data_IF_028409942599
#
_entry.id   IF_028409942599
#
_cell.length_a   1.000
_cell.length_b   1.000
_cell.length_c   1.000
_cell.angle_alpha   90.00
_cell.angle_beta   90.00
_cell.angle_gamma   90.00
#
_symmetry.space_group_name_H-M   'P 1'
#
loop_
_entity.id
_entity.type
_entity.pdbx_description
1 polymer ?
#
# COMPACT_ATOMS: atom_id res chain seq x y z
N UNK A 1 -32.45 15.37 -1.64
CA UNK A 1 -31.75 14.37 -0.48
C UNK A 1 -30.84 13.44 -1.21
N UNK A 2 -29.39 13.41 -0.64
CA UNK A 2 -29.11 12.23 -0.94
C UNK A 2 -29.04 10.99 -0.37
N UNK A 3 -29.47 10.22 -0.75
CA UNK A 3 -29.65 8.66 -0.54
C UNK A 3 -28.78 7.62 -0.76
N UNK A 4 -27.78 8.21 -1.73
CA UNK A 4 -26.72 7.19 -2.07
C UNK A 4 -25.33 8.37 -1.62
N UNK A 5 -25.38 8.49 -0.69
CA UNK A 5 -24.15 9.28 0.45
C UNK A 5 -23.06 8.21 0.87
N UNK A 6 -21.76 8.30 0.17
CA UNK A 6 -20.91 7.84 0.52
C UNK A 6 -20.74 7.95 1.95
N UNK A 7 -20.49 6.45 2.74
CA UNK A 7 -19.83 6.60 3.90
C UNK A 7 -18.27 6.57 3.89
N UNK A 8 -17.85 7.64 3.91
CA UNK A 8 -16.05 7.86 3.91
C UNK A 8 -15.53 7.63 5.12
N UNK A 9 -16.03 6.95 6.04
CA UNK A 9 -15.15 5.87 6.84
C UNK A 9 -14.87 4.66 7.19
N UNK A 10 -16.41 4.16 5.98
CA UNK A 10 -16.16 2.69 5.38
C UNK A 10 -15.64 2.89 3.96
N UNK A 11 -15.57 3.88 3.51
CA UNK A 11 -14.86 3.67 2.58
C UNK A 11 -13.11 3.57 2.68
N UNK A 12 -12.66 4.20 3.63
CA UNK A 12 -11.37 4.96 4.38
C UNK A 12 -11.25 3.41 4.62
N UNK A 13 -12.03 2.63 5.17
CA UNK A 13 -11.52 1.28 5.91
C UNK A 13 -11.09 0.29 4.55
N UNK A 14 -12.15 0.48 4.01
CA UNK A 14 -11.97 -0.94 2.35
C UNK A 14 -10.56 -0.08 2.23
N UNK A 15 -10.46 0.44 1.88
CA UNK A 15 -9.21 1.10 1.12
C UNK A 15 -7.70 0.80 2.02
N UNK A 16 -8.29 0.70 3.72
CA UNK A 16 -6.54 0.41 4.00
C UNK A 16 -6.97 -1.51 3.91
N UNK A 17 -7.84 -1.92 4.09
CA UNK A 17 -7.98 -3.43 3.83
C UNK A 17 -7.39 -3.64 2.40
N UNK A 18 -7.44 -3.27 1.19
CA UNK A 18 -7.18 -3.41 0.26
C UNK A 18 -5.83 -3.46 -0.03
N UNK A 19 -5.47 -2.21 0.68
CA UNK A 19 -3.71 -1.82 0.83
C UNK A 19 -2.73 -3.29 1.98
N UNK A 20 -3.98 -4.00 3.08
CA UNK A 20 -3.34 -4.82 3.35
C UNK A 20 -2.96 -5.92 2.54
N UNK A 21 -4.09 -6.06 2.14
CA UNK A 21 -4.17 -7.31 1.18
C UNK A 21 -2.93 -7.34 0.15
N UNK A 22 -3.31 -5.93 -0.63
CA UNK A 22 -1.68 -6.11 -1.56
C UNK A 22 -0.83 -5.75 -1.35
N UNK A 23 -0.60 -5.61 -0.29
CA UNK A 23 1.21 -5.35 0.32
C UNK A 23 1.37 -7.12 0.76
N UNK A 24 0.46 -8.03 1.24
CA UNK A 24 0.82 -9.16 1.85
C UNK A 24 1.62 -9.90 0.57
N UNK A 25 1.55 -9.80 -1.04
CA UNK A 25 1.64 -10.57 -2.20
C UNK A 25 3.18 -9.64 -2.03
N UNK A 26 3.42 -8.50 -1.70
CA UNK A 26 4.51 -7.54 -2.37
C UNK A 26 5.27 -7.69 -1.00
N UNK A 27 5.11 -8.36 0.34
CA UNK A 27 5.84 -8.95 1.51
C UNK A 27 7.14 -9.75 0.87
N UNK A 28 5.71 -10.64 0.22
CA UNK A 28 6.17 -12.23 -0.18
C UNK A 28 7.27 -12.28 -1.24
N UNK A 29 7.33 -11.28 -2.33
CA UNK A 29 8.29 -10.99 -3.55
C UNK A 29 9.45 -10.19 -2.55
N UNK A 30 9.27 -9.79 -1.91
CA UNK A 30 10.37 -8.79 -0.97
C UNK A 30 10.75 -9.83 -0.20
N UNK A 31 11.06 -10.66 0.61
CA UNK A 31 11.16 -11.85 1.23
C UNK A 31 12.02 -12.46 0.39
N UNK A 32 11.68 -13.10 -0.57
CA UNK A 32 12.29 -14.14 -1.91
C UNK A 32 13.83 -13.01 -2.28
N UNK A 33 13.57 -11.67 -2.45
CA UNK A 33 14.34 -10.44 -3.11
C UNK A 33 15.40 -10.72 -2.13
N UNK A 34 14.89 -10.34 -0.73
CA UNK A 34 16.19 -10.39 0.79
C UNK A 34 16.31 -11.52 0.92
N UNK A 35 16.26 -12.36 0.69
CA UNK A 35 16.50 -13.72 0.56
C UNK A 35 18.12 -13.98 0.00
N UNK A 36 18.08 -13.44 -1.37
CA UNK A 36 18.50 -13.46 -2.63
C UNK A 36 19.68 -12.59 -2.47
N UNK A 37 19.32 -11.55 -1.88
CA UNK A 37 20.37 -10.12 -1.38
C UNK A 37 20.90 -10.62 -0.50
N UNK A 38 20.74 -11.60 0.60
CA UNK A 38 22.21 -12.48 1.62
C UNK A 38 22.52 -13.28 0.78
N UNK A 39 22.18 -14.28 0.09
CA UNK A 39 22.76 -15.53 -0.64
C UNK A 39 24.16 -14.54 -1.17
N UNK A 40 23.96 -13.27 -1.82
CA UNK A 40 25.02 -12.96 -3.08
C UNK A 40 25.52 -11.52 -1.87
N UNK A 41 25.23 -11.67 -0.82
CA UNK A 41 25.66 -10.47 0.33
C UNK A 41 25.80 -9.26 -0.88
N UNK A 42 24.54 -9.09 -1.42
CA UNK A 42 24.27 -7.36 -2.09
C UNK A 42 23.72 -6.74 -1.13
N UNK A 43 24.71 -5.71 -0.27
CA UNK A 43 23.84 -4.52 0.93
C UNK A 43 23.44 -3.85 0.31
N UNK A 44 23.52 -3.32 -0.97
CA UNK A 44 22.66 -2.07 -1.43
C UNK A 44 21.32 -2.62 -1.92
N UNK A 45 21.08 -4.38 -2.52
CA UNK A 45 19.78 -4.54 -2.48
C UNK A 45 18.88 -4.88 -1.16
N UNK A 46 19.64 -5.31 -0.11
CA UNK A 46 19.22 -5.51 1.07
C UNK A 46 18.25 -4.29 1.86
N UNK A 47 19.40 -2.73 1.45
CA UNK A 47 19.02 -1.93 2.20
C UNK A 47 17.21 -1.54 1.13
N UNK A 48 17.80 -1.40 -0.26
CA UNK A 48 16.34 -1.39 -0.77
C UNK A 48 15.07 -2.33 -0.22
N UNK A 49 15.51 -3.37 -0.13
CA UNK A 49 14.42 -4.79 0.32
C UNK A 49 13.79 -3.73 1.78
N UNK A 50 14.76 -3.51 2.60
CA UNK A 50 14.17 -2.85 3.82
C UNK A 50 13.26 -1.69 4.01
N UNK A 51 13.77 -1.01 2.59
CA UNK A 51 12.96 0.57 2.53
C UNK A 51 12.18 0.32 2.05
N UNK A 52 11.34 -0.73 1.00
CA UNK A 52 10.10 -1.03 0.30
C UNK A 52 9.37 -1.73 1.47
N UNK A 53 9.76 -2.24 2.48
CA UNK A 53 8.83 -3.28 3.37
C UNK A 53 8.51 -2.07 4.15
N UNK A 54 9.07 -1.53 4.57
CA UNK A 54 8.95 0.14 5.22
C UNK A 54 7.80 0.86 5.11
N UNK A 55 8.04 1.08 3.58
CA UNK A 55 6.87 1.86 3.13
C UNK A 55 5.34 1.19 2.52
N UNK A 56 5.42 -0.10 2.54
CA UNK A 56 4.42 -1.08 2.70
C UNK A 56 3.64 -1.03 4.06
N UNK A 57 4.60 -0.69 5.15
CA UNK A 57 3.87 -1.06 6.59
C UNK A 57 3.50 0.15 7.07
N UNK A 58 4.14 1.37 6.39
CA UNK A 58 3.44 2.69 6.27
C UNK A 58 2.39 3.19 5.45
N UNK A 59 2.17 2.40 4.28
CA UNK A 59 1.06 2.81 3.35
C UNK A 59 -0.58 2.59 3.78
N UNK A 60 -1.02 1.95 4.85
CA UNK A 60 -2.34 2.13 5.65
C UNK A 60 -2.67 3.37 6.33
N UNK A 61 -1.36 4.08 7.00
CA UNK A 61 -0.96 5.07 7.74
C UNK A 61 -1.07 6.16 7.01
N UNK A 62 -1.06 6.52 5.52
CA UNK A 62 -0.80 6.96 4.95
C UNK A 62 -1.78 8.75 5.30
N UNK A 63 -0.84 9.56 5.44
CA UNK A 63 -1.96 10.99 6.34
C UNK A 63 -3.41 11.39 5.22
N UNK A 64 -3.09 10.91 4.04
CA UNK A 64 -3.70 11.44 2.72
C UNK A 64 -5.20 10.50 2.41
N UNK A 65 -5.18 9.33 3.58
CA UNK A 65 -6.13 8.22 3.36
C UNK A 65 -7.07 9.22 4.39
N UNK A 66 -6.65 9.00 5.63
CA UNK A 66 -7.21 10.69 6.99
C UNK A 66 -8.22 12.01 6.12
N UNK A 67 -7.18 12.41 4.96
CA UNK A 67 -7.86 13.86 5.14
C UNK A 67 -8.27 13.81 3.76
N UNK A 68 -8.74 12.44 3.02
CA UNK A 68 -9.97 12.17 2.03
C UNK A 68 -11.18 12.69 1.93
N UNK A 69 -11.52 13.44 1.40
CA UNK A 69 -13.31 14.26 1.79
C UNK A 69 -13.90 13.66 0.56
N UNK A 70 -13.27 13.12 -0.56
CA UNK A 70 -13.96 12.09 -1.53
C UNK A 70 -13.71 11.00 -1.99
N UNK A 71 -14.11 10.11 -2.73
CA UNK A 71 -14.05 8.68 -2.86
C UNK A 71 -12.65 9.15 -4.28
N UNK A 72 -12.95 9.96 -5.05
CA UNK A 72 -11.68 9.66 -5.67
C UNK A 72 -10.47 10.94 -4.87
N UNK A 73 -10.60 11.11 -4.43
CA UNK A 73 -9.24 11.64 -3.12
C UNK A 73 -8.75 10.56 -2.57
N UNK A 74 -9.27 10.07 -2.44
CA UNK A 74 -9.34 8.34 -2.02
C UNK A 74 -8.66 7.48 -2.72
N UNK A 75 -9.15 6.90 -4.03
CA UNK A 75 -8.44 6.51 -4.73
C UNK A 75 -7.21 6.74 -5.21
N UNK A 76 -6.75 8.17 -5.22
CA UNK A 76 -5.30 8.75 -5.83
C UNK A 76 -4.61 8.65 -4.10
N UNK A 77 -4.96 8.11 -3.48
CA UNK A 77 -3.79 8.12 -2.22
C UNK A 77 -3.32 6.48 -2.69
N UNK A 78 -3.74 5.06 -3.31
CA UNK A 78 -2.94 3.78 -4.06
C UNK A 78 -1.83 3.92 -4.21
N UNK A 79 -0.91 4.11 -3.78
CA UNK A 79 0.31 3.66 -4.27
C UNK A 79 0.87 2.97 -5.08
N UNK A 80 0.66 2.95 -6.76
CA UNK A 80 1.05 1.95 -7.58
C UNK A 80 2.45 1.42 -7.57
N UNK A 81 3.78 2.23 -6.98
CA UNK A 81 4.63 1.92 -7.31
C UNK A 81 5.46 0.96 -6.26
N UNK A 82 4.17 0.89 -5.02
CA UNK A 82 4.43 -0.28 -3.81
C UNK A 82 3.33 -1.38 -4.12
N UNK A 83 2.31 -1.10 -4.20
CA UNK A 83 1.30 -1.86 -4.12
C UNK A 83 0.86 -2.71 -5.32
N UNK A 84 1.21 -2.23 -6.27
CA UNK A 84 0.94 -2.46 -7.78
C UNK A 84 -0.39 -1.75 -8.09
N UNK A 85 -1.60 -2.47 -9.14
CA UNK A 85 -2.20 -1.91 -9.83
C UNK A 85 -3.50 -1.71 -8.88
N UNK A 86 -4.01 -0.62 -9.06
CA UNK A 86 -4.76 -0.30 -8.27
C UNK A 86 -6.04 -1.11 -8.09
N UNK A 87 -7.16 -1.61 -7.28
CA UNK A 87 -8.07 -2.21 -7.96
C UNK A 87 -9.87 -1.39 -8.06
N UNK A 88 -9.62 -0.35 -7.89
CA UNK A 88 -10.29 0.81 -8.26
C UNK A 88 -9.91 1.08 -10.02
N UNK A 89 -9.30 0.43 -11.00
CA UNK A 89 -8.75 1.02 -12.06
C UNK A 89 -10.04 0.42 -13.00
#
# INVERSE_FOLDING_TARGET
>A
MSIIKIDMAKAKELHKTNIRIARESKFTELDIEFQKALETDDATKKAEVIAKKQALRDAPAAAGISTAATETDLKAQWNTSILGTSPYS
#
